data_IF_596608575770
#
_entry.id   IF_596608575770
#
_cell.length_a   1.000
_cell.length_b   1.000
_cell.length_c   1.000
_cell.angle_alpha   90.00
_cell.angle_beta   90.00
_cell.angle_gamma   90.00
#
_symmetry.space_group_name_H-M   'P 1'
#
loop_
_entity.id
_entity.type
_entity.pdbx_description
1 polymer ?
#
# COMPACT_ATOMS: atom_id res chain seq x y z
N UNK A 1 -54.84 -1.76 -5.28
CA UNK A 1 -53.93 -2.74 -5.10
C UNK A 1 -53.22 -2.86 -5.96
N UNK A 2 -51.79 -2.12 -6.09
CA UNK A 2 -50.83 -1.70 -6.90
C UNK A 2 -49.77 -2.63 -6.36
N UNK A 3 -49.63 -3.40 -7.20
CA UNK A 3 -48.02 -3.68 -7.51
C UNK A 3 -47.10 -3.32 -7.52
N UNK A 4 -46.18 -2.76 -6.40
CA UNK A 4 -44.76 -2.44 -6.64
C UNK A 4 -43.47 -3.26 -7.33
N UNK A 5 -43.25 -2.68 -8.43
CA UNK A 5 -42.11 -3.52 -8.96
C UNK A 5 -41.03 -3.92 -8.05
N UNK A 6 -40.42 -4.49 -7.52
CA UNK A 6 -39.02 -5.02 -7.04
C UNK A 6 -37.92 -4.65 -8.09
N UNK A 7 -37.34 -3.10 -7.70
CA UNK A 7 -35.91 -3.09 -8.52
C UNK A 7 -34.84 -4.25 -8.77
N UNK A 8 -34.37 -4.39 -9.75
CA UNK A 8 -33.57 -5.46 -9.82
C UNK A 8 -32.63 -5.21 -9.20
N UNK A 9 -32.11 -6.22 -8.09
CA UNK A 9 -30.52 -6.24 -7.25
C UNK A 9 -29.44 -6.12 -8.20
N UNK A 10 -28.54 -4.77 -8.72
CA UNK A 10 -27.21 -5.73 -9.24
C UNK A 10 -26.48 -6.43 -8.44
N UNK A 11 -26.39 -7.39 -9.58
CA UNK A 11 -25.55 -8.66 -8.82
C UNK A 11 -23.84 -8.28 -8.05
N UNK A 12 -23.78 -8.88 -7.42
CA UNK A 12 -22.19 -8.46 -6.89
C UNK A 12 -21.16 -8.54 -7.62
N UNK A 13 -20.23 -7.55 -8.49
CA UNK A 13 -19.25 -7.38 -9.54
C UNK A 13 -18.19 -9.13 -9.06
N UNK A 14 -18.62 -9.98 -9.61
CA UNK A 14 -17.75 -10.81 -10.26
C UNK A 14 -16.46 -10.54 -10.42
N UNK A 15 -15.39 -10.10 -9.59
CA UNK A 15 -14.30 -9.92 -10.38
C UNK A 15 -13.49 -11.47 -11.09
N UNK A 16 -13.08 -11.49 -11.93
CA UNK A 16 -12.87 -12.16 -12.61
C UNK A 16 -11.39 -11.76 -12.54
N UNK A 17 -10.69 -12.40 -11.40
CA UNK A 17 -9.55 -12.16 -10.97
C UNK A 17 -8.87 -13.70 -12.15
N UNK A 18 -7.37 -12.86 -12.40
CA UNK A 18 -6.63 -14.30 -12.88
C UNK A 18 -6.06 -15.02 -12.17
N UNK A 19 -6.41 -16.30 -12.27
CA UNK A 19 -5.60 -17.55 -11.48
C UNK A 19 -4.24 -17.47 -11.69
N UNK A 20 -3.22 -17.11 -10.87
CA UNK A 20 -1.74 -17.03 -10.23
C UNK A 20 -1.12 -18.15 -9.87
N UNK A 21 -0.69 -19.08 -10.81
CA UNK A 21 0.23 -20.08 -10.80
C UNK A 21 0.62 -20.75 -9.29
N UNK A 22 1.04 -21.12 -8.26
CA UNK A 22 1.20 -21.07 -6.74
C UNK A 22 0.90 -20.37 -5.76
N UNK A 23 0.09 -19.39 -6.00
CA UNK A 23 -0.43 -18.85 -5.03
C UNK A 23 -1.73 -19.63 -4.47
N UNK A 24 -1.54 -20.47 -3.42
CA UNK A 24 -2.86 -21.29 -2.92
C UNK A 24 -3.86 -20.76 -1.45
N UNK A 25 -2.60 -19.80 -0.96
CA UNK A 25 -3.56 -19.47 0.54
C UNK A 25 -4.08 -18.23 0.33
N UNK A 26 -3.41 -17.10 -0.06
CA UNK A 26 -4.01 -15.45 -0.19
C UNK A 26 -3.76 -15.33 -1.89
N UNK A 27 -4.56 -14.69 -2.13
CA UNK A 27 -4.24 -14.13 -3.35
C UNK A 27 -3.21 -12.81 -3.20
N UNK A 28 -1.97 -12.84 -4.03
CA UNK A 28 -1.34 -11.52 -4.24
C UNK A 28 -1.75 -10.18 -4.44
N UNK A 29 -3.26 -9.92 -4.33
CA UNK A 29 -3.34 -8.66 -3.72
C UNK A 29 -4.30 -8.58 -2.66
N UNK A 30 -4.69 -9.84 -1.95
CA UNK A 30 -4.99 -9.75 -0.41
C UNK A 30 -3.87 -9.79 0.47
N UNK A 31 -2.31 -10.29 -0.16
CA UNK A 31 -1.00 -10.17 0.41
C UNK A 31 -0.69 -8.37 0.48
N UNK A 32 -0.75 -7.68 -0.92
CA UNK A 32 -0.13 -6.46 -1.07
C UNK A 32 -0.99 -5.36 -0.19
N UNK A 33 -2.30 -5.80 -0.37
CA UNK A 33 -3.57 -4.82 0.57
C UNK A 33 -3.30 -4.80 2.33
N UNK A 34 -2.60 -6.11 2.38
CA UNK A 34 -2.10 -6.28 4.00
C UNK A 34 -1.22 -5.50 4.37
N UNK A 35 -0.41 -5.63 3.45
CA UNK A 35 0.99 -4.45 3.61
C UNK A 35 0.59 -3.17 3.31
N UNK A 36 -0.33 -2.59 2.46
CA UNK A 36 -0.67 -1.11 2.49
C UNK A 36 -1.63 -1.15 3.85
N UNK A 37 -2.32 -1.67 4.43
CA UNK A 37 -2.81 -1.54 5.91
C UNK A 37 -1.75 -0.97 6.76
N UNK A 38 -0.93 -1.59 6.35
CA UNK A 38 0.51 -1.47 7.42
C UNK A 38 1.01 -0.58 7.42
N UNK A 39 1.14 -0.06 6.34
CA UNK A 39 1.77 1.23 6.02
C UNK A 39 0.72 2.36 6.03
N UNK A 40 -0.07 2.49 6.03
CA UNK A 40 -1.10 3.60 6.41
C UNK A 40 -1.45 3.61 7.74
N UNK A 41 -1.05 2.82 8.44
CA UNK A 41 -0.96 2.81 9.76
C UNK A 41 0.32 3.27 10.05
N UNK A 42 1.21 3.39 9.99
CA UNK A 42 2.60 4.11 9.94
C UNK A 42 2.41 5.59 9.41
N UNK A 43 1.81 5.82 8.20
CA UNK A 43 1.67 6.68 7.65
C UNK A 43 0.74 8.03 8.77
N UNK A 44 -0.30 7.45 9.54
CA UNK A 44 -1.47 8.10 10.21
C UNK A 44 -0.44 8.07 10.99
N UNK A 45 0.04 7.80 11.98
CA UNK A 45 0.83 7.79 13.23
C UNK A 45 2.10 9.18 13.10
N UNK A 46 2.76 8.91 11.95
CA UNK A 46 3.49 10.13 11.19
C UNK A 46 2.91 11.50 11.46
N UNK A 47 1.63 10.82 10.59
CA UNK A 47 0.94 12.85 10.27
C UNK A 47 0.45 13.32 12.13
N UNK A 48 -0.17 12.42 12.59
CA UNK A 48 -0.70 12.89 14.21
C UNK A 48 0.56 12.95 15.04
N UNK A 49 1.66 12.69 15.22
CA UNK A 49 2.87 13.20 15.10
C UNK A 49 3.61 14.31 14.89
N UNK A 50 3.12 14.51 13.44
CA UNK A 50 3.50 15.78 13.04
C UNK A 50 2.52 17.52 13.51
N UNK A 51 1.16 16.55 13.63
CA UNK A 51 0.10 17.09 14.12
C UNK A 51 0.66 18.28 16.01
N UNK A 52 1.00 17.11 16.74
CA UNK A 52 1.11 16.77 17.98
C UNK A 52 2.95 18.14 18.71
N UNK A 53 3.47 18.04 17.21
CA UNK A 53 4.68 18.52 17.57
C UNK A 53 4.73 19.73 17.45
N UNK A 54 3.46 20.65 16.85
CA UNK A 54 3.39 22.15 17.10
C UNK A 54 2.51 22.31 18.22
N UNK A 55 1.34 21.36 18.48
CA UNK A 55 0.01 21.81 19.00
C UNK A 55 0.12 21.27 20.80
N UNK A 56 0.55 20.32 20.50
CA UNK A 56 1.08 19.63 21.91
C UNK A 56 2.39 19.13 22.12
N UNK A 57 3.48 19.45 22.47
CA UNK A 57 4.17 18.68 22.85
C UNK A 57 4.90 17.65 23.67
N UNK A 58 3.99 17.99 24.58
CA UNK A 58 4.29 16.58 25.96
C UNK A 58 3.61 15.42 25.48
N UNK A 59 2.11 15.46 24.36
CA UNK A 59 1.58 14.41 24.10
C UNK A 59 2.06 14.02 22.59
N UNK A 60 3.11 14.62 22.21
CA UNK A 60 3.75 14.23 21.11
C UNK A 60 5.14 13.26 21.87
N UNK A 61 5.65 13.45 23.14
CA UNK A 61 6.69 12.99 23.75
C UNK A 61 6.46 11.63 24.22
N UNK A 62 4.86 11.83 24.77
CA UNK A 62 4.16 10.00 25.25
C UNK A 62 3.75 9.29 24.06
N UNK A 63 3.21 10.03 22.71
CA UNK A 63 2.89 8.86 21.79
C UNK A 63 3.98 8.04 20.64
N UNK A 64 5.61 8.94 21.27
CA UNK A 64 6.57 8.52 20.35
C UNK A 64 7.37 7.58 21.36
N UNK A 65 7.18 7.94 22.87
CA UNK A 65 7.70 6.13 23.40
C UNK A 65 6.70 5.80 23.40
N UNK A 66 5.59 5.74 23.41
CA UNK A 66 4.42 4.29 23.22
C UNK A 66 4.96 3.63 21.84
N UNK A 67 4.98 4.43 20.87
CA UNK A 67 5.40 4.00 19.19
C UNK A 67 6.79 3.77 19.34
N UNK A 68 7.80 3.73 19.88
CA UNK A 68 8.92 3.08 20.13
C UNK A 68 8.53 2.00 20.67
N UNK A 69 7.66 1.61 22.26
CA UNK A 69 8.04 0.35 22.40
C UNK A 69 7.22 -0.41 22.05
N UNK A 70 6.14 -0.10 21.30
CA UNK A 70 5.16 -1.21 20.80
C UNK A 70 5.03 -1.60 19.51
N UNK A 71 4.70 -2.57 19.15
CA UNK A 71 4.46 -3.08 17.36
C UNK A 71 3.35 -2.15 17.22
N UNK A 72 2.79 -1.50 16.00
CA UNK A 72 2.07 -0.90 15.19
C UNK A 72 0.81 -1.79 14.73
N UNK A 73 1.42 -3.44 15.24
CA UNK A 73 0.62 -3.82 14.15
C UNK A 73 -0.98 -4.19 14.78
N UNK A 74 -1.33 -4.10 16.11
CA UNK A 74 -2.52 -4.10 16.49
C UNK A 74 -3.06 -2.52 16.82
N UNK A 75 -4.08 -2.05 16.47
CA UNK A 75 -5.33 -1.20 16.85
C UNK A 75 -4.84 0.01 17.75
N UNK A 76 -3.99 1.00 17.36
CA UNK A 76 -3.84 2.10 17.84
C UNK A 76 -5.08 2.87 18.13
N UNK A 77 -5.40 4.14 19.00
CA UNK A 77 -6.29 5.06 19.40
C UNK A 77 -7.25 5.79 18.47
N UNK A 78 -8.42 5.92 18.59
CA UNK A 78 -9.42 6.42 17.70
C UNK A 78 -8.73 7.38 16.67
N UNK A 79 -8.01 8.33 17.26
CA UNK A 79 -7.34 9.55 16.38
C UNK A 79 -6.84 8.99 15.49
N UNK A 80 -5.55 7.83 15.31
CA UNK A 80 -4.89 7.26 14.43
C UNK A 80 -6.19 6.41 13.43
N UNK A 81 -7.00 5.54 13.79
CA UNK A 81 -7.94 5.20 13.03
C UNK A 81 -8.84 6.11 11.89
N UNK A 82 -8.85 7.24 12.82
CA UNK A 82 -9.47 8.20 11.88
C UNK A 82 -8.62 8.64 10.66
N UNK A 83 -7.57 9.22 11.28
CA UNK A 83 -6.15 9.76 10.08
C UNK A 83 -5.85 8.54 9.21
N UNK A 84 -5.67 7.52 9.39
CA UNK A 84 -5.65 6.57 8.48
C UNK A 84 -6.85 5.88 7.18
N UNK A 85 -7.98 5.93 8.10
CA UNK A 85 -9.35 5.93 6.87
C UNK A 85 -9.15 7.34 6.26
N UNK A 86 -9.00 8.44 6.40
CA UNK A 86 -9.39 9.43 5.65
C UNK A 86 -7.80 9.60 4.44
N UNK A 87 -7.29 9.38 4.97
CA UNK A 87 -5.68 9.23 4.38
C UNK A 87 -5.94 8.32 3.41
N UNK A 88 -6.34 7.53 3.43
CA UNK A 88 -6.58 6.21 2.41
C UNK A 88 -7.75 6.16 1.52
N UNK A 89 -8.61 6.75 1.95
CA UNK A 89 -9.73 7.08 0.96
C UNK A 89 -9.42 8.56 0.09
N UNK A 90 -9.09 9.47 0.63
CA UNK A 90 -9.09 10.83 0.05
C UNK A 90 -7.95 11.42 -0.45
N UNK A 91 -6.95 11.32 0.60
CA UNK A 91 -5.44 11.85 0.00
C UNK A 91 -4.14 11.00 -0.50
N UNK A 92 -4.25 9.53 -0.84
CA UNK A 92 -3.39 8.50 -1.04
C UNK A 92 -4.38 8.75 -2.56
N UNK A 93 -2.87 8.97 -3.58
CA UNK A 93 -3.08 9.21 -4.76
C UNK A 93 -2.88 7.88 -5.42
N UNK A 94 -3.68 7.06 -5.27
CA UNK A 94 -3.99 5.48 -5.79
C UNK A 94 -3.53 5.33 -7.69
N UNK A 95 -3.60 5.77 -8.54
CA UNK A 95 -3.35 6.44 -9.66
C UNK A 95 -1.91 6.35 -9.95
N UNK A 96 -1.45 7.32 -8.95
CA UNK A 96 0.15 7.39 -9.04
C UNK A 96 1.03 6.31 -8.69
N UNK A 97 0.34 5.35 -7.56
CA UNK A 97 0.78 4.17 -6.56
C UNK A 97 0.75 3.43 -8.28
N UNK A 98 -0.31 3.36 -8.94
CA UNK A 98 0.07 2.42 -10.34
C UNK A 98 0.88 2.86 -11.11
N UNK A 99 1.01 3.97 -11.30
CA UNK A 99 2.15 4.42 -12.69
C UNK A 99 3.22 4.52 -12.28
N UNK A 100 3.36 4.71 -10.79
CA UNK A 100 4.88 4.22 -10.55
C UNK A 100 5.43 3.01 -10.44
N UNK A 101 4.26 2.16 -10.24
CA UNK A 101 5.05 0.50 -10.26
C UNK A 101 4.89 -0.08 -11.74
N UNK A 102 4.41 0.51 -12.54
CA UNK A 102 4.49 0.10 -13.52
C UNK A 102 5.87 0.41 -14.36
N UNK A 103 6.19 1.93 -13.95
CA UNK A 103 7.59 3.05 -14.43
C UNK A 103 8.86 1.88 -13.85
N UNK A 104 8.40 1.55 -12.38
CA UNK A 104 9.66 0.73 -11.60
C UNK A 104 9.54 -0.59 -12.23
N UNK A 105 8.81 -0.96 -13.05
CA UNK A 105 8.87 -2.60 -13.37
C UNK A 105 9.55 -2.31 -14.71
N UNK A 106 9.31 -1.25 -15.57
CA UNK A 106 9.94 -1.16 -17.18
C UNK A 106 11.11 -1.00 -16.95
N UNK A 107 11.50 -0.40 -16.00
CA UNK A 107 13.19 0.24 -15.92
C UNK A 107 13.56 -0.42 -15.13
N UNK A 108 13.73 -1.50 -14.25
CA UNK A 108 14.13 -2.84 -13.83
C UNK A 108 14.43 -3.72 -15.12
N UNK A 109 13.52 -4.06 -16.06
CA UNK A 109 13.12 -4.96 -16.82
C UNK A 109 14.40 -4.37 -18.13
N UNK A 110 14.32 -3.14 -18.12
CA UNK A 110 15.50 -2.38 -19.19
C UNK A 110 16.72 -2.38 -18.61
N UNK A 111 17.09 -2.28 -17.14
CA UNK A 111 18.34 -2.28 -16.42
C UNK A 111 19.58 -3.27 -16.78
N UNK A 112 18.33 -4.90 -16.08
CA UNK A 112 18.85 -5.70 -16.12
C UNK A 112 18.90 -6.70 -17.24
N UNK A 113 18.41 -6.18 -18.33
CA UNK A 113 18.66 -6.67 -19.97
C UNK A 113 19.77 -5.96 -20.34
N UNK A 114 20.03 -4.56 -19.99
CA UNK A 114 21.72 -3.86 -20.47
C UNK A 114 22.48 -4.45 -19.55
N UNK A 115 22.41 -4.81 -18.19
CA UNK A 115 23.47 -5.55 -17.44
C UNK A 115 23.76 -6.70 -17.84
N UNK A 116 22.97 -7.65 -17.64
CA UNK A 116 23.33 -9.02 -18.19
C UNK A 116 24.17 -8.82 -20.06
N UNK A 117 23.60 -8.14 -20.51
CA UNK A 117 24.44 -7.68 -22.24
C UNK A 117 26.16 -7.39 -21.69
N UNK A 118 26.11 -6.46 -21.05
CA UNK A 118 27.34 -6.13 -20.24
C UNK A 118 28.31 -7.30 -19.57
N UNK A 119 27.83 -8.07 -18.74
CA UNK A 119 28.30 -9.31 -17.94
C UNK A 119 28.79 -10.31 -19.24
N UNK A 120 27.91 -10.70 -20.05
CA UNK A 120 28.02 -11.56 -20.97
C UNK A 120 28.91 -11.07 -21.95
N UNK A 121 29.01 -9.92 -22.38
CA UNK A 121 29.90 -9.82 -23.32
C UNK A 121 31.29 -8.97 -22.71
N UNK A 122 32.20 -10.30 -22.21
CA UNK A 122 33.56 -10.22 -22.58
C UNK A 122 34.11 -9.80 -24.18
N UNK A 123 34.06 -8.73 -24.06
CA UNK A 123 34.76 -8.31 -25.27
C UNK A 123 36.31 -8.76 -24.31
N UNK A 124 37.12 -9.98 -24.88
CA UNK A 124 38.51 -9.78 -25.03
C UNK A 124 38.81 -9.62 -25.84
N UNK A 125 39.25 -7.37 -25.35
CA UNK A 125 40.23 -6.98 -26.33
C UNK A 125 41.45 -8.06 -26.31
N UNK A 126 42.13 -9.48 -26.72
CA UNK A 126 43.47 -9.74 -26.85
C UNK A 126 43.40 -9.68 -28.43
N UNK A 127 44.60 -8.83 -28.87
CA UNK A 127 45.33 -8.45 -30.08
C UNK A 127 45.27 -7.57 -31.26
#
# INVERSE_FOLDING_TARGET
MEVAAATPAVPPARCQKMFVPGFGEASPESKAAKNLQNFFTFVAVRIVLGQLQSYNPEAYEELNEFVSRNSLNDGTTLRILEVRSAYQKQDFEWENLKKLAFKMVDESNTRLMRDYIRETTHIDDET
#
